data_IF_285074152079
#
_entry.id   IF_285074152079
#
_cell.length_a   1.000
_cell.length_b   1.000
_cell.length_c   1.000
_cell.angle_alpha   90.00
_cell.angle_beta   90.00
_cell.angle_gamma   90.00
#
_symmetry.space_group_name_H-M   'P 1'
#
loop_
_entity.id
_entity.type
_entity.pdbx_description
1 polymer ?
#
# COMPACT_ATOMS: atom_id res chain seq x y z
N UNK A 1 -19.24 -18.82 -16.24
CA UNK A 1 -19.05 -17.88 -14.57
C UNK A 1 -19.22 -19.02 -13.97
N UNK A 2 -17.63 -19.56 -13.19
CA UNK A 2 -17.97 -20.72 -12.52
C UNK A 2 -18.01 -20.01 -10.71
N UNK A 3 -19.35 -20.75 -10.15
CA UNK A 3 -19.55 -20.48 -8.67
C UNK A 3 -18.38 -20.31 -8.17
N UNK A 4 -18.11 -19.26 -7.00
CA UNK A 4 -17.33 -20.11 -5.91
C UNK A 4 -17.68 -20.86 -5.07
N UNK A 5 -16.99 -21.63 -5.11
CA UNK A 5 -17.36 -23.12 -4.15
C UNK A 5 -17.95 -22.74 -2.59
N UNK A 6 -18.62 -22.84 -1.85
CA UNK A 6 -18.81 -22.44 -0.45
C UNK A 6 -17.96 -22.55 0.07
N UNK A 7 -17.04 -23.25 0.27
CA UNK A 7 -15.95 -23.53 1.24
C UNK A 7 -14.78 -22.16 0.73
N UNK A 8 -15.10 -21.90 -0.07
CA UNK A 8 -13.85 -21.09 -0.79
C UNK A 8 -14.77 -19.44 -0.56
N UNK A 9 -15.61 -19.06 -0.21
CA UNK A 9 -16.49 -17.86 0.11
C UNK A 9 -15.87 -17.06 0.69
N UNK A 10 -15.58 -17.10 1.99
CA UNK A 10 -14.65 -16.66 2.93
C UNK A 10 -13.23 -16.28 2.21
N UNK A 11 -12.22 -16.99 1.77
CA UNK A 11 -11.07 -16.56 0.95
C UNK A 11 -11.42 -15.65 0.31
N UNK A 12 -12.63 -16.11 -1.08
CA UNK A 12 -12.74 -15.23 -1.92
C UNK A 12 -13.00 -13.74 -1.69
N UNK A 13 -14.21 -13.77 -0.38
CA UNK A 13 -14.36 -12.53 -0.05
C UNK A 13 -12.99 -11.80 0.57
N UNK A 14 -12.16 -12.04 1.67
CA UNK A 14 -11.01 -11.68 2.11
C UNK A 14 -9.89 -11.31 0.80
N UNK A 15 -10.20 -12.19 -0.40
CA UNK A 15 -9.26 -11.20 -1.50
C UNK A 15 -9.48 -10.30 -1.94
N UNK A 16 -10.75 -9.90 -2.01
CA UNK A 16 -11.86 -9.05 -2.49
C UNK A 16 -11.61 -7.77 -1.82
N UNK A 17 -11.59 -8.19 -0.55
CA UNK A 17 -11.87 -6.85 0.18
C UNK A 17 -10.42 -6.30 0.09
N UNK A 18 -9.45 -7.19 0.09
CA UNK A 18 -7.39 -6.34 -0.32
C UNK A 18 -7.75 -5.97 -1.59
N UNK A 19 -8.23 -6.78 -2.78
CA UNK A 19 -8.06 -6.22 -3.84
C UNK A 19 -8.87 -4.72 -4.41
N UNK A 20 -10.00 -4.81 -3.47
CA UNK A 20 -10.81 -3.44 -3.30
C UNK A 20 -9.64 -2.29 -2.67
N UNK A 21 -9.09 -2.78 -1.27
CA UNK A 21 -8.07 -1.88 -0.57
C UNK A 21 -6.85 -1.44 -1.36
N UNK A 22 -6.47 -2.47 -2.07
CA UNK A 22 -5.46 -1.91 -3.40
C UNK A 22 -5.77 -1.14 -4.56
N UNK A 23 -6.84 -1.13 -4.59
CA UNK A 23 -7.39 -0.30 -6.15
C UNK A 23 -7.24 1.29 -5.42
N UNK A 24 -7.90 1.29 -4.12
CA UNK A 24 -8.18 2.82 -3.10
C UNK A 24 -7.03 2.99 -2.93
N UNK A 25 -6.04 2.20 -2.58
CA UNK A 25 -4.51 2.79 -2.10
C UNK A 25 -3.84 3.30 -3.39
N UNK A 26 -3.99 2.78 -4.66
CA UNK A 26 -3.58 3.33 -5.75
C UNK A 26 -4.08 4.50 -6.30
N UNK A 27 -5.65 4.89 -6.32
CA UNK A 27 -6.18 5.93 -6.43
C UNK A 27 -5.72 6.87 -5.56
N UNK A 28 -5.56 6.81 -4.27
CA UNK A 28 -5.42 8.29 -3.20
C UNK A 28 -3.72 8.30 -3.60
N UNK A 29 -2.94 7.16 -3.78
CA UNK A 29 -1.54 7.71 -4.24
C UNK A 29 -1.39 8.69 -5.36
N UNK A 30 -2.10 8.28 -6.51
CA UNK A 30 -2.45 9.06 -7.55
C UNK A 30 -2.62 10.58 -7.13
N UNK A 31 -3.39 10.71 -6.83
CA UNK A 31 -4.31 12.07 -6.18
C UNK A 31 -3.22 13.31 -5.35
N UNK A 32 -2.35 11.99 -4.45
CA UNK A 32 -1.51 12.50 -3.58
C UNK A 32 -0.38 13.00 -4.69
N UNK A 33 -0.29 12.43 -5.31
CA UNK A 33 1.09 12.29 -5.93
C UNK A 33 0.79 14.09 -7.28
N UNK A 34 -0.47 13.94 -7.44
CA UNK A 34 -1.16 15.65 -8.35
C UNK A 34 -1.18 16.38 -7.59
N UNK A 35 -1.64 16.18 -6.21
CA UNK A 35 -1.85 17.45 -5.15
C UNK A 35 -0.01 17.72 -4.97
N UNK A 36 0.57 16.88 -4.78
CA UNK A 36 2.09 17.64 -4.45
C UNK A 36 2.56 18.29 -5.77
N UNK A 37 2.41 17.67 -6.88
CA UNK A 37 2.96 18.64 -8.23
C UNK A 37 2.51 19.80 -8.02
N UNK A 38 0.61 20.33 -7.87
CA UNK A 38 0.04 21.42 -8.16
C UNK A 38 0.86 22.28 -7.17
N UNK A 39 0.74 21.49 -6.31
CA UNK A 39 1.30 22.58 -4.65
C UNK A 39 2.74 23.26 -5.05
N UNK A 40 3.98 22.31 -5.68
CA UNK A 40 4.75 22.39 -6.24
C UNK A 40 5.38 23.75 -7.16
N UNK A 41 4.28 23.31 -8.61
CA UNK A 41 4.03 24.09 -9.38
C UNK A 41 3.46 25.31 -9.12
N UNK A 42 2.25 25.63 -8.45
CA UNK A 42 1.91 26.81 -7.73
C UNK A 42 2.38 27.83 -6.70
N UNK A 43 3.79 27.04 -6.21
CA UNK A 43 4.90 27.68 -5.19
C UNK A 43 3.74 27.61 -3.69
N UNK A 44 2.40 27.02 -3.65
CA UNK A 44 1.92 26.69 -2.47
C UNK A 44 2.43 26.35 -1.23
N UNK A 45 3.46 25.44 -1.34
CA UNK A 45 4.35 24.94 -0.03
C UNK A 45 5.62 24.78 -0.41
N UNK A 46 6.54 24.48 0.53
CA UNK A 46 8.19 24.30 0.19
C UNK A 46 7.86 22.93 0.28
N UNK A 47 8.87 21.95 -0.59
CA UNK A 47 8.92 20.53 -0.39
C UNK A 47 9.23 20.14 0.67
N UNK A 48 10.34 20.99 1.29
CA UNK A 48 10.56 20.27 3.30
C UNK A 48 9.00 20.42 4.37
N UNK A 49 8.16 21.26 3.49
CA UNK A 49 6.76 21.27 4.48
C UNK A 49 5.73 20.00 3.73
N UNK A 50 5.86 20.27 2.31
CA UNK A 50 4.82 18.86 1.88
C UNK A 50 5.53 17.70 2.83
N UNK A 51 6.86 17.80 2.68
CA UNK A 51 7.57 15.91 3.42
C UNK A 51 6.66 15.69 4.26
N UNK A 52 6.64 16.27 4.99
CA UNK A 52 6.22 16.94 6.75
C UNK A 52 4.55 15.90 6.89
N UNK A 53 3.66 16.30 5.76
CA UNK A 53 2.47 15.75 5.46
C UNK A 53 2.04 15.04 4.77
N UNK A 54 3.18 14.03 4.34
CA UNK A 54 2.72 13.61 3.32
C UNK A 54 4.04 12.07 3.94
N UNK A 55 3.54 10.84 3.31
CA UNK A 55 4.70 9.47 3.63
C UNK A 55 5.67 9.66 3.06
N UNK A 56 6.40 10.43 2.24
CA UNK A 56 7.40 10.43 1.61
C UNK A 56 8.46 11.72 1.91
N UNK A 57 9.80 11.03 1.95
CA UNK A 57 10.96 12.05 2.29
C UNK A 57 10.63 12.99 1.78
N UNK A 58 11.43 14.18 1.51
CA UNK A 58 11.66 15.43 0.57
C UNK A 58 12.70 14.89 -1.01
N UNK A 59 13.28 14.00 -0.81
CA UNK A 59 14.17 14.10 -1.84
C UNK A 59 13.10 13.18 -2.70
N UNK A 60 12.16 12.24 -2.28
CA UNK A 60 10.83 11.70 -3.40
C UNK A 60 9.90 12.59 -3.78
N UNK A 61 9.66 13.76 -2.59
CA UNK A 61 8.86 14.79 -3.17
C UNK A 61 9.62 15.26 -4.50
N UNK A 62 11.00 15.63 -4.40
CA UNK A 62 11.67 16.27 -5.89
C UNK A 62 11.69 15.49 -6.54
N UNK A 63 11.84 14.22 -6.46
CA UNK A 63 11.76 13.14 -8.03
C UNK A 63 10.18 13.18 -8.69
N UNK A 64 9.02 13.06 -7.55
CA UNK A 64 8.10 13.53 -8.21
C UNK A 64 7.58 14.74 -8.93
N UNK A 65 8.18 16.21 -8.36
CA UNK A 65 8.32 16.74 -9.05
C UNK A 65 9.14 17.09 -10.21
N UNK A 66 10.58 16.41 -10.03
CA UNK A 66 11.49 16.35 -12.10
C UNK A 66 10.40 15.24 -12.34
N UNK A 67 9.59 13.92 -12.23
CA UNK A 67 9.11 13.38 -13.12
C UNK A 67 7.93 13.66 -13.27
N UNK A 68 7.37 14.62 -12.73
CA UNK A 68 5.94 15.02 -13.33
C UNK A 68 5.97 15.91 -15.02
N UNK A 69 5.24 15.28 -15.61
CA UNK A 69 4.73 16.06 -17.09
C UNK A 69 3.41 16.86 -17.14
N UNK A 70 4.41 18.51 -17.42
CA UNK A 70 5.52 18.88 -17.52
C UNK A 70 6.26 18.71 -16.31
N UNK A 71 7.95 18.45 -16.26
CA UNK A 71 8.72 18.51 -15.10
C UNK A 71 8.59 19.86 -14.00
N UNK A 72 8.34 20.12 -13.01
CA UNK A 72 8.31 21.34 -12.08
C UNK A 72 9.51 21.84 -12.27
N UNK A 73 9.59 23.57 -12.48
CA UNK A 73 10.81 23.74 -12.18
C UNK A 73 11.45 23.84 -11.41
N UNK A 74 12.90 23.65 -11.38
CA UNK A 74 13.47 24.15 -10.11
C UNK A 74 13.88 25.58 -9.04
N UNK A 75 13.87 25.47 -7.74
CA UNK A 75 13.79 26.63 -7.22
C UNK A 75 15.08 27.55 -6.81
N UNK A 76 15.99 26.52 -7.73
CA UNK A 76 17.28 27.39 -7.99
C UNK A 76 17.97 26.81 -8.98
N UNK A 77 19.56 27.31 -9.09
CA UNK A 77 20.16 27.03 -10.47
C UNK A 77 19.89 27.80 -11.97
N UNK A 78 20.77 27.02 -12.83
CA UNK A 78 20.87 28.02 -13.69
C UNK A 78 19.07 27.48 -14.80
N UNK A 79 18.34 26.37 -14.42
CA UNK A 79 17.47 26.28 -15.18
C UNK A 79 16.12 26.98 -14.27
N UNK A 80 16.38 27.56 -13.05
CA UNK A 80 15.36 28.11 -11.94
C UNK A 80 14.59 29.09 -12.79
N UNK A 81 13.35 29.69 -12.63
CA UNK A 81 12.28 30.06 -13.67
C UNK A 81 12.28 31.50 -12.17
N UNK A 82 12.36 32.70 -12.21
CA UNK A 82 11.81 34.16 -11.32
C UNK A 82 12.64 33.62 -10.38
N UNK A 83 12.52 34.89 -9.51
CA UNK A 83 12.64 34.89 -7.71
C UNK A 83 12.61 33.86 -7.25
N UNK A 84 13.11 33.44 -6.07
CA UNK A 84 12.57 33.07 -4.73
C UNK A 84 10.63 33.03 -4.32
N UNK A 85 10.18 32.35 -4.47
CA UNK A 85 8.43 32.08 -4.68
C UNK A 85 8.61 32.74 -2.55
N UNK A 86 7.78 33.71 -2.47
CA UNK A 86 7.10 34.22 -0.93
C UNK A 86 5.92 33.04 -1.28
N UNK A 87 6.15 32.35 0.09
CA UNK A 87 4.60 31.55 0.38
C UNK A 87 4.37 32.44 1.11
N UNK A 88 2.62 32.61 0.91
CA UNK A 88 1.64 32.80 1.82
C UNK A 88 1.03 32.04 2.88
N UNK A 89 1.31 32.32 4.05
CA UNK A 89 1.16 31.86 5.09
C UNK A 89 -0.64 30.86 4.62
N UNK A 90 -1.50 31.56 4.86
CA UNK A 90 -3.21 31.09 4.44
C UNK A 90 -3.02 29.80 3.68
N UNK A 91 -2.56 30.21 2.03
CA UNK A 91 -2.47 29.32 0.97
C UNK A 91 -1.22 28.34 1.37
N UNK A 92 -0.52 28.40 1.90
CA UNK A 92 0.05 27.54 2.98
C UNK A 92 -0.25 26.23 3.37
N UNK A 93 -0.92 27.02 4.46
CA UNK A 93 -1.83 26.22 5.39
C UNK A 93 -3.16 25.03 4.52
N UNK A 94 -3.61 25.97 3.54
CA UNK A 94 -4.86 25.31 3.02
C UNK A 94 -4.16 24.06 2.13
N UNK A 95 -2.68 24.55 1.73
CA UNK A 95 -1.98 23.43 0.70
C UNK A 95 -1.67 22.03 1.67
N UNK A 96 -1.11 22.26 3.14
CA UNK A 96 -0.70 21.15 3.77
C UNK A 96 -1.78 20.65 4.20
N UNK A 97 -3.12 21.06 4.45
CA UNK A 97 -4.25 20.44 4.79
C UNK A 97 -5.12 19.29 4.08
N UNK A 98 -4.55 19.85 2.51
CA UNK A 98 -5.35 19.09 1.24
C UNK A 98 -4.30 18.12 1.52
N UNK A 99 -3.09 17.97 1.64
CA UNK A 99 -2.16 17.14 1.71
C UNK A 99 -2.48 15.88 2.49
N UNK A 100 -3.00 16.71 4.12
CA UNK A 100 -3.16 15.44 5.25
C UNK A 100 -4.51 14.84 4.84
N UNK A 101 -5.28 15.79 4.31
CA UNK A 101 -6.54 14.46 3.73
C UNK A 101 -6.55 13.30 2.96
N UNK A 102 -5.18 13.78 1.66
CA UNK A 102 -4.77 12.77 1.08
C UNK A 102 -3.81 11.57 1.61
N UNK A 103 -2.76 11.74 2.42
CA UNK A 103 -2.51 11.01 3.18
C UNK A 103 -3.48 10.14 4.09
N UNK A 104 -4.41 10.82 4.82
CA UNK A 104 -5.12 10.16 5.44
C UNK A 104 -5.95 8.71 4.63
N UNK A 105 -6.82 9.26 3.07
CA UNK A 105 -7.11 8.50 2.63
C UNK A 105 -5.55 7.33 2.47
N UNK A 106 -4.72 7.54 1.68
CA UNK A 106 -3.92 6.35 1.51
C UNK A 106 -3.99 5.70 2.58
N UNK A 107 -3.22 6.51 4.01
CA UNK A 107 -2.95 5.48 4.48
C UNK A 107 -4.12 4.44 5.73
N UNK A 108 -5.51 4.89 5.33
CA UNK A 108 -6.62 4.32 5.38
C UNK A 108 -6.40 3.08 4.76
N UNK A 109 -6.14 3.08 2.87
CA UNK A 109 -6.63 1.80 1.92
C UNK A 109 -5.45 1.07 2.47
N UNK A 110 -4.42 1.55 3.15
CA UNK A 110 -2.86 0.81 3.54
C UNK A 110 -3.28 -0.36 4.85
N UNK A 111 -3.94 0.70 5.43
CA UNK A 111 -4.46 0.17 6.89
C UNK A 111 -5.64 -0.84 6.69
N UNK A 112 -6.49 -1.03 5.58
CA UNK A 112 -7.35 -1.91 4.89
C UNK A 112 -6.72 -2.95 4.44
N UNK A 113 -5.54 -2.59 3.78
CA UNK A 113 -4.92 -3.96 3.01
C UNK A 113 -4.10 -4.72 4.61
N UNK A 114 -3.55 -4.30 5.24
CA UNK A 114 -2.74 -4.86 6.66
C UNK A 114 -4.00 -5.75 7.10
N UNK A 115 -4.94 -5.27 7.28
CA UNK A 115 -6.05 -6.16 7.90
C UNK A 115 -6.48 -6.86 7.19
N UNK A 116 -6.53 -6.80 5.77
CA UNK A 116 -7.18 -8.13 4.89
C UNK A 116 -5.94 -9.53 5.14
N UNK A 117 -4.41 -8.89 4.72
CA UNK A 117 -3.40 -9.65 4.61
C UNK A 117 -3.16 -11.22 5.45
N UNK A 118 -3.79 -10.65 7.02
CA UNK A 118 -3.50 -12.31 7.79
C UNK A 118 -4.91 -13.09 7.54
N UNK A 119 -5.80 -12.59 7.33
CA UNK A 119 -7.17 -13.29 7.19
C UNK A 119 -6.91 -14.28 5.47
N UNK A 120 -6.46 -13.70 5.09
CA UNK A 120 -6.21 -14.31 3.58
C UNK A 120 -5.04 -16.01 3.93
N UNK A 121 -4.35 -15.23 4.92
CA UNK A 121 -2.93 -15.89 5.38
C UNK A 121 -4.06 -16.73 5.77
N UNK A 122 -4.72 -16.75 7.14
CA UNK A 122 -5.11 -17.96 7.93
C UNK A 122 -6.55 -19.03 7.20
N UNK A 123 -7.22 -18.04 6.42
CA UNK A 123 -7.55 -19.12 5.17
C UNK A 123 -6.79 -20.19 4.30
N UNK A 124 -6.01 -19.22 3.44
CA UNK A 124 -4.84 -20.38 2.76
C UNK A 124 -4.70 -21.49 3.58
N UNK A 125 -4.06 -20.90 4.85
CA UNK A 125 -3.64 -22.16 5.64
C UNK A 125 -4.59 -23.43 6.10
N UNK A 126 -5.92 -22.86 6.04
CA UNK A 126 -6.70 -23.84 6.68
C UNK A 126 -7.48 -24.63 5.44
N UNK A 127 -7.60 -24.27 4.57
CA UNK A 127 -7.39 -24.97 3.37
C UNK A 127 -6.34 -25.88 3.13
N UNK A 128 -5.63 -25.54 2.72
CA UNK A 128 -4.22 -26.44 2.89
C UNK A 128 -4.35 -27.30 3.68
N UNK A 129 -4.33 -27.18 5.19
CA UNK A 129 -4.81 -28.55 6.12
C UNK A 129 -6.08 -29.19 5.49
N UNK A 130 -6.89 -28.73 5.15
CA UNK A 130 -7.82 -29.77 4.82
C UNK A 130 -7.90 -30.60 3.32
N UNK A 131 -6.50 -30.28 2.69
CA UNK A 131 -6.06 -31.14 1.61
C UNK A 131 -6.35 -30.75 0.41
N UNK A 132 -6.70 -29.62 0.42
CA UNK A 132 -6.58 -28.67 -1.12
C UNK A 132 -5.37 -28.01 -1.66
N UNK A 133 -5.17 -28.49 -2.66
CA UNK A 133 -3.74 -28.28 -3.53
C UNK A 133 -3.10 -26.66 -3.77
N UNK A 134 -2.38 -26.26 -3.77
CA UNK A 134 -1.96 -24.96 -3.77
C UNK A 134 -2.49 -24.11 -4.98
N UNK A 135 -2.90 -25.17 -6.12
CA UNK A 135 -3.63 -24.86 -7.33
C UNK A 135 -4.33 -24.23 -7.41
N UNK A 136 -5.57 -24.69 -6.63
CA UNK A 136 -6.60 -24.56 -6.14
C UNK A 136 -7.18 -23.45 -5.39
N UNK A 137 -6.33 -23.16 -4.41
CA UNK A 137 -6.31 -22.22 -3.53
C UNK A 137 -6.02 -20.85 -4.35
N UNK A 138 -4.63 -21.07 -4.95
CA UNK A 138 -3.98 -19.68 -5.60
C UNK A 138 -5.46 -19.22 -6.25
N UNK A 139 -6.37 -19.80 -7.04
CA UNK A 139 -7.52 -19.18 -8.07
C UNK A 139 -8.46 -18.15 -7.81
N UNK A 140 -8.30 -18.49 -6.07
CA UNK A 140 -9.26 -17.64 -4.91
C UNK A 140 -8.53 -16.07 -3.96
N UNK A 141 -7.23 -16.30 -4.53
CA UNK A 141 -6.69 -15.35 -3.47
C UNK A 141 -5.63 -14.30 -4.44
N UNK A 142 -5.14 -13.41 -4.21
CA UNK A 142 -4.60 -12.33 -5.05
C UNK A 142 -3.38 -12.75 -5.39
N UNK A 143 -2.52 -14.31 -5.23
CA UNK A 143 -1.36 -14.77 -5.19
C UNK A 143 -0.86 -16.21 -5.60
N UNK A 144 0.19 -15.83 -6.52
CA UNK A 144 0.31 -17.28 -6.94
C UNK A 144 0.19 -18.19 -6.19
N UNK A 145 0.48 -19.77 -7.34
CA UNK A 145 0.30 -20.62 -6.21
C UNK A 145 2.06 -20.90 -5.68
N UNK A 146 3.22 -20.36 -6.30
CA UNK A 146 4.28 -20.41 -5.31
C UNK A 146 4.13 -20.14 -4.13
N UNK A 147 3.58 -18.81 -3.87
CA UNK A 147 3.49 -17.80 -2.86
C UNK A 147 2.46 -18.48 -1.46
N UNK A 148 1.59 -19.33 -2.37
CA UNK A 148 0.57 -20.00 -1.75
C UNK A 148 1.05 -21.31 -1.10
N UNK A 149 1.84 -22.11 -1.68
CA UNK A 149 2.38 -22.89 -1.39
C UNK A 149 3.36 -22.67 0.15
N UNK A 150 4.28 -21.48 -0.28
CA UNK A 150 5.09 -21.08 0.61
C UNK A 150 4.44 -20.49 2.27
N UNK A 151 3.50 -19.92 2.14
CA UNK A 151 2.57 -19.47 3.69
C UNK A 151 1.97 -20.73 4.11
N UNK A 152 1.59 -22.21 3.26
CA UNK A 152 1.20 -23.38 3.92
C UNK A 152 2.30 -24.02 4.42
N UNK A 153 3.67 -24.32 3.86
CA UNK A 153 4.97 -25.05 4.26
C UNK A 153 5.59 -23.88 5.63
N UNK A 154 5.34 -22.88 5.39
CA UNK A 154 5.87 -21.62 6.13
C UNK A 154 5.33 -21.84 7.90
N UNK A 155 3.88 -22.18 7.65
CA UNK A 155 3.02 -22.52 8.97
C UNK A 155 2.89 -23.49 9.13
N UNK A 156 3.22 -25.04 8.55
CA UNK A 156 3.25 -26.64 8.90
C UNK A 156 4.46 -26.80 9.62
N UNK A 157 5.63 -26.11 9.01
CA UNK A 157 6.90 -26.77 9.54
C UNK A 157 6.67 -26.26 11.09
N UNK A 158 6.27 -25.40 11.47
CA UNK A 158 5.94 -24.79 13.13
C UNK A 158 5.12 -26.01 13.85
N UNK A 159 4.02 -26.74 13.01
CA UNK A 159 3.54 -27.32 13.54
C UNK A 159 4.28 -28.50 13.92
N UNK A 160 5.04 -29.25 12.40
CA UNK A 160 5.98 -30.44 12.67
C UNK A 160 6.85 -30.32 13.63
N UNK A 161 7.63 -29.28 13.88
CA UNK A 161 8.72 -28.96 14.88
C UNK A 161 7.83 -28.91 16.06
N UNK A 162 6.28 -28.41 16.30
CA UNK A 162 5.70 -28.70 18.18
C UNK A 162 5.27 -30.27 18.21
N UNK A 163 5.03 -31.00 17.13
CA UNK A 163 4.76 -32.57 17.02
C UNK A 163 5.86 -32.93 17.24
N UNK A 164 7.30 -32.49 16.77
CA UNK A 164 8.35 -33.33 17.22
C UNK A 164 9.28 -32.75 18.54
N UNK A 165 8.99 -32.26 19.09
CA UNK A 165 9.50 -31.66 20.19
C UNK A 165 9.04 -32.97 21.57
N UNK A 166 10.45 -33.88 21.96
CA UNK A 166 10.22 -34.79 22.03
C UNK A 166 9.15 -34.57 23.90
N UNK A 167 8.28 -35.08 24.46
CA UNK A 167 7.65 -35.27 25.41
C UNK A 167 9.21 -35.27 26.58
N UNK A 168 9.36 -34.02 27.02
CA UNK A 168 10.62 -34.07 28.13
C UNK A 168 10.18 -34.02 29.37
N UNK A 169 10.40 -35.62 29.59
CA UNK A 169 10.30 -36.14 31.03
C UNK A 169 9.70 -35.86 32.47
N UNK A 170 9.08 -36.41 32.66
CA UNK A 170 8.58 -36.94 34.56
C UNK A 170 7.97 -35.42 35.40
#
# INVERSE_FOLDING_TARGET
MTSTPRHFARLAKHSADFKAAEDARETARLALHEAIVRHLRERNARPGKIAEHTPYDRNWIGDIGRNATPPVPPLKGPNAVGPAPKYDPAVQAAALEELDRFTADYRRAEAAMDKARPLIRAEIVKHYEAGRGPEEVSSYTPYDREWVGTIARSTSTARQRQKRAPASAE
#
